data_IF_295297022318
#
_entry.id   IF_295297022318
#
_cell.length_a   1.000
_cell.length_b   1.000
_cell.length_c   1.000
_cell.angle_alpha   90.00
_cell.angle_beta   90.00
_cell.angle_gamma   90.00
#
_symmetry.space_group_name_H-M   'P 1'
#
loop_
_entity.id
_entity.type
_entity.pdbx_description
1 polymer ?
#
# COMPACT_ATOMS: atom_id res chain seq x y z
N UNK A 1 -48.34 -12.16 21.88
CA UNK A 1 -47.49 -13.21 20.88
C UNK A 1 -45.94 -12.79 21.44
N UNK A 2 -45.56 -14.03 21.88
CA UNK A 2 -43.51 -13.72 22.16
C UNK A 2 -43.26 -13.07 20.51
N UNK A 3 -42.67 -12.76 20.66
CA UNK A 3 -42.35 -12.60 18.95
C UNK A 3 -41.53 -13.68 18.57
N UNK A 4 -41.29 -14.74 17.37
CA UNK A 4 -40.33 -14.98 16.54
C UNK A 4 -39.17 -14.11 16.19
N UNK A 5 -38.22 -14.94 16.36
CA UNK A 5 -36.55 -14.14 15.77
C UNK A 5 -36.79 -14.81 14.67
N UNK A 6 -35.85 -14.40 13.36
CA UNK A 6 -35.30 -14.95 12.22
C UNK A 6 -34.04 -14.89 12.12
N UNK A 7 -33.85 -15.66 11.12
CA UNK A 7 -32.40 -15.26 10.41
C UNK A 7 -32.66 -15.35 9.20
N UNK A 8 -31.65 -14.26 8.68
CA UNK A 8 -31.81 -13.92 7.08
C UNK A 8 -30.12 -13.93 6.40
N UNK A 9 -30.18 -14.25 5.15
CA UNK A 9 -29.15 -13.28 4.41
C UNK A 9 -29.69 -12.77 2.72
N UNK A 10 -28.59 -12.14 3.10
CA UNK A 10 -29.19 -10.82 1.82
C UNK A 10 -27.89 -10.59 1.19
N UNK A 11 -28.12 -10.45 -0.27
CA UNK A 11 -26.84 -9.27 -0.98
C UNK A 11 -27.57 -7.65 -1.47
N UNK A 12 -26.41 -6.66 -0.57
CA UNK A 12 -26.69 -5.64 -1.19
C UNK A 12 -25.97 -5.29 -2.60
N UNK A 13 -26.88 -4.96 -3.86
CA UNK A 13 -26.16 -4.18 -4.97
C UNK A 13 -26.41 -2.51 -5.20
N UNK A 14 -25.03 -1.86 -5.21
CA UNK A 14 -25.19 -0.65 -5.49
C UNK A 14 -25.66 -0.39 -6.90
N UNK A 15 -26.29 -1.40 -7.50
CA UNK A 15 -26.28 -0.43 -9.14
C UNK A 15 -24.94 -0.52 -10.05
N UNK A 16 -24.34 -0.10 -9.85
CA UNK A 16 -22.84 0.59 -10.55
C UNK A 16 -21.81 -0.70 -10.69
N UNK A 17 -22.39 -2.03 -10.43
CA UNK A 17 -21.48 -3.48 -10.14
C UNK A 17 -20.84 -4.13 -9.21
N UNK A 18 -20.76 -3.49 -8.03
CA UNK A 18 -20.33 -3.37 -6.37
C UNK A 18 -21.52 -4.24 -6.22
N UNK A 19 -21.14 -4.98 -5.24
CA UNK A 19 -22.14 -5.25 -3.94
C UNK A 19 -21.47 -6.14 -2.80
N UNK A 20 -22.41 -6.31 -1.40
CA UNK A 20 -22.03 -6.79 -0.62
C UNK A 20 -22.80 -7.91 -0.35
N UNK A 21 -22.27 -9.15 0.38
CA UNK A 21 -23.02 -10.60 0.89
C UNK A 21 -23.37 -10.99 2.34
N UNK A 22 -24.14 -10.75 2.91
CA UNK A 22 -24.62 -10.89 4.58
C UNK A 22 -25.54 -11.63 4.81
N UNK A 23 -25.52 -11.40 6.03
CA UNK A 23 -26.41 -12.16 7.19
C UNK A 23 -27.08 -11.05 8.24
N UNK A 24 -28.31 -11.40 9.23
CA UNK A 24 -28.88 -11.15 9.81
C UNK A 24 -29.51 -11.93 11.13
N UNK A 25 -29.84 -11.26 12.22
CA UNK A 25 -30.99 -11.58 13.11
C UNK A 25 -31.79 -10.36 13.27
N UNK A 26 -33.19 -10.73 13.88
CA UNK A 26 -34.30 -9.58 13.99
C UNK A 26 -35.38 -10.51 13.88
N UNK A 27 -36.43 -9.64 14.66
CA UNK A 27 -37.64 -10.02 14.88
C UNK A 27 -38.47 -10.19 13.76
N UNK A 28 -39.31 -11.36 13.85
CA UNK A 28 -40.13 -11.43 12.06
C UNK A 28 -41.30 -10.70 11.86
N UNK A 29 -40.97 -9.49 12.53
CA UNK A 29 -42.33 -8.46 12.71
C UNK A 29 -41.76 -7.78 11.28
N UNK A 30 -40.34 -7.80 11.03
CA UNK A 30 -39.42 -7.14 10.11
C UNK A 30 -40.26 -7.25 8.81
N UNK A 31 -40.74 -8.56 8.66
CA UNK A 31 -41.85 -8.98 7.62
C UNK A 31 -40.81 -9.81 6.30
N UNK A 32 -39.21 -9.93 6.29
CA UNK A 32 -38.50 -10.37 5.53
C UNK A 32 -39.16 -11.80 4.84
N UNK A 33 -39.12 -12.30 3.37
CA UNK A 33 -39.35 -13.48 2.91
C UNK A 33 -38.23 -13.67 2.18
N UNK A 34 -37.78 -15.19 1.44
CA UNK A 34 -36.73 -15.54 0.78
C UNK A 34 -37.21 -15.00 -0.74
N UNK A 35 -36.77 -14.46 -1.36
CA UNK A 35 -36.48 -13.71 -2.67
C UNK A 35 -37.32 -12.49 -3.05
N UNK A 36 -37.40 -12.04 -1.93
CA UNK A 36 -37.73 -10.53 -1.89
C UNK A 36 -36.69 -9.21 -2.29
N UNK A 37 -37.03 -8.30 -2.56
CA UNK A 37 -36.33 -7.31 -3.07
C UNK A 37 -37.01 -6.02 -2.30
N UNK A 38 -35.65 -5.32 -1.82
CA UNK A 38 -35.95 -3.75 -1.19
C UNK A 38 -35.34 -2.88 -2.34
N UNK A 39 -35.72 -1.66 -2.41
CA UNK A 39 -35.25 -0.41 -2.83
C UNK A 39 -35.17 0.35 -1.85
N UNK A 40 -33.67 1.04 -2.18
CA UNK A 40 -33.42 1.86 -1.20
C UNK A 40 -33.06 3.13 -1.46
N UNK A 41 -32.51 4.03 -1.06
CA UNK A 41 -32.04 5.61 -1.34
C UNK A 41 -31.17 5.50 -2.46
N UNK A 42 -31.06 7.05 -3.22
CA UNK A 42 -29.64 6.76 -4.07
C UNK A 42 -28.36 6.75 -3.06
N UNK A 43 -27.18 6.09 -3.72
CA UNK A 43 -25.91 6.06 -3.34
C UNK A 43 -25.12 7.29 -4.08
N UNK A 44 -24.04 7.02 -3.64
CA UNK A 44 -22.93 8.12 -4.49
C UNK A 44 -22.92 8.17 -6.02
N UNK A 45 -23.41 7.13 -6.43
CA UNK A 45 -23.73 7.37 -8.21
C UNK A 45 -24.67 7.50 -8.30
N UNK A 46 -25.50 8.08 -7.92
CA UNK A 46 -26.77 8.52 -8.23
C UNK A 46 -27.72 7.31 -8.59
N UNK A 47 -27.64 6.14 -8.67
CA UNK A 47 -27.98 4.60 -8.64
C UNK A 47 -28.59 4.59 -7.18
N UNK A 48 -29.70 3.58 -7.52
CA UNK A 48 -30.67 2.83 -6.30
C UNK A 48 -30.31 1.62 -5.99
N UNK A 49 -29.47 1.52 -4.69
CA UNK A 49 -29.26 0.23 -4.06
C UNK A 49 -30.19 -0.49 -3.74
N UNK A 50 -29.86 -1.74 -3.94
CA UNK A 50 -31.06 -2.91 -3.30
C UNK A 50 -30.49 -3.78 -3.02
N UNK A 51 -31.38 -4.41 -1.72
CA UNK A 51 -31.67 -5.45 -0.62
C UNK A 51 -31.99 -6.72 -1.68
N UNK A 52 -31.57 -7.55 -1.78
CA UNK A 52 -32.24 -8.93 -2.49
C UNK A 52 -32.36 -9.92 -1.17
N UNK A 53 -33.21 -10.14 -0.50
CA UNK A 53 -33.55 -11.46 0.86
C UNK A 53 -32.86 -12.65 0.32
N UNK A 54 -31.96 -13.21 -0.03
CA UNK A 54 -31.78 -15.43 -0.67
C UNK A 54 -32.27 -15.97 0.20
N UNK A 55 -32.49 -15.73 1.29
CA UNK A 55 -32.88 -16.81 1.88
C UNK A 55 -33.45 -16.29 3.64
N UNK A 56 -34.92 -16.86 4.15
CA UNK A 56 -35.36 -16.30 5.73
C UNK A 56 -35.46 -17.82 6.11
N UNK A 57 -35.28 -17.93 7.81
CA UNK A 57 -35.69 -18.81 8.53
C UNK A 57 -35.80 -18.55 9.83
N UNK A 58 -37.42 -18.49 9.86
CA UNK A 58 -37.91 -18.64 11.56
C UNK A 58 -37.45 -19.57 12.08
N UNK A 59 -36.62 -18.93 13.71
CA UNK A 59 -36.00 -19.66 14.63
C UNK A 59 -36.96 -20.53 15.80
N UNK A 60 -38.03 -20.37 15.75
CA UNK A 60 -39.23 -20.74 16.70
C UNK A 60 -38.88 -20.37 17.97
N UNK A 61 -38.34 -19.20 18.09
CA UNK A 61 -38.04 -18.67 19.95
C UNK A 61 -37.71 -17.21 19.43
N UNK A 62 -37.50 -16.72 20.72
CA UNK A 62 -37.56 -14.98 20.99
C UNK A 62 -35.90 -15.10 21.44
N UNK A 63 -34.82 -14.12 20.47
CA UNK A 63 -33.27 -14.18 21.22
C UNK A 63 -33.73 -12.88 21.91
N UNK A 64 -34.39 -12.00 21.98
CA UNK A 64 -35.09 -10.96 22.40
C UNK A 64 -34.27 -9.75 21.22
N UNK A 65 -35.00 -9.98 20.13
CA UNK A 65 -34.89 -8.78 18.93
C UNK A 65 -36.36 -8.22 19.22
N UNK A 66 -36.07 -7.03 18.74
CA UNK A 66 -37.52 -6.40 18.77
C UNK A 66 -37.65 -5.07 17.76
N UNK A 67 -38.72 -4.85 17.48
CA UNK A 67 -38.76 -3.65 16.13
C UNK A 67 -37.36 -4.19 15.08
N UNK A 68 -37.08 -2.59 14.99
CA UNK A 68 -36.03 -3.02 14.08
C UNK A 68 -34.06 -3.40 14.86
N UNK A 69 -34.53 -3.58 15.69
CA UNK A 69 -33.13 -4.07 16.75
C UNK A 69 -32.89 -5.11 15.73
N UNK A 70 -31.51 -5.36 15.28
CA UNK A 70 -31.47 -6.80 14.48
C UNK A 70 -29.73 -6.77 14.77
N UNK A 71 -29.23 -7.81 14.15
CA UNK A 71 -27.84 -7.89 14.02
C UNK A 71 -27.35 -7.79 13.03
N UNK A 72 -26.77 -7.46 12.05
CA UNK A 72 -26.25 -8.13 10.50
C UNK A 72 -25.07 -7.79 10.50
N UNK A 73 -24.55 -8.98 9.44
CA UNK A 73 -22.97 -9.30 9.53
C UNK A 73 -23.04 -9.05 7.46
N UNK A 74 -21.76 -8.74 7.13
CA UNK A 74 -21.54 -8.56 6.17
C UNK A 74 -20.02 -9.55 5.85
N UNK A 75 -20.49 -10.49 5.08
CA UNK A 75 -19.18 -11.74 4.96
C UNK A 75 -18.05 -11.78 4.07
N UNK A 76 -18.75 -10.85 2.76
CA UNK A 76 -18.16 -10.66 1.68
C UNK A 76 -18.42 -9.49 0.97
N UNK A 77 -17.46 -8.62 -0.27
CA UNK A 77 -17.45 -7.54 -1.02
C UNK A 77 -17.00 -7.83 -2.03
N UNK A 78 -17.69 -7.68 -3.20
CA UNK A 78 -17.28 -7.90 -4.69
C UNK A 78 -17.15 -6.31 -5.07
N UNK A 79 -16.27 -5.94 -5.64
CA UNK A 79 -15.91 -5.17 -5.98
C UNK A 79 -15.92 -4.98 -7.87
N UNK A 80 -16.71 -4.47 -8.42
CA UNK A 80 -17.03 -4.95 -10.31
C UNK A 80 -16.31 -3.82 -10.85
N UNK A 81 -15.44 -2.94 -10.18
CA UNK A 81 -14.78 -1.97 -10.82
C UNK A 81 -15.81 -0.73 -11.95
N UNK A 82 -16.93 -0.62 -10.99
CA UNK A 82 -18.28 0.64 -11.72
C UNK A 82 -18.75 1.84 -11.56
N UNK A 83 -17.40 1.97 -10.09
CA UNK A 83 -17.35 3.62 -9.87
C UNK A 83 -17.37 4.65 -10.52
N UNK A 84 -18.39 5.68 -10.49
CA UNK A 84 -18.69 6.67 -11.04
C UNK A 84 -17.98 7.96 -10.62
N UNK A 85 -16.87 7.97 -9.86
CA UNK A 85 -15.99 8.88 -9.19
C UNK A 85 -15.17 9.48 -10.23
N UNK A 86 -15.00 8.86 -11.28
CA UNK A 86 -14.35 9.69 -12.79
C UNK A 86 -13.15 8.54 -12.88
N UNK A 87 -12.65 7.93 -12.44
CA UNK A 87 -11.87 7.15 -12.98
C UNK A 87 -12.32 5.68 -13.52
N UNK A 88 -11.52 5.29 -14.60
CA UNK A 88 -12.05 3.79 -14.92
C UNK A 88 -11.13 3.01 -14.05
N UNK A 89 -11.87 2.58 -12.79
CA UNK A 89 -11.26 1.91 -11.73
C UNK A 89 -10.95 0.21 -12.33
N UNK A 90 -9.82 -0.09 -11.89
CA UNK A 90 -9.81 -1.67 -12.24
C UNK A 90 -11.15 -2.50 -11.32
N UNK A 91 -11.54 -3.39 -11.49
CA UNK A 91 -12.68 -4.39 -10.76
C UNK A 91 -11.23 -5.08 -10.30
N UNK A 92 -11.34 -5.24 -9.07
CA UNK A 92 -10.58 -6.51 -7.93
C UNK A 92 -11.58 -7.90 -7.51
N UNK A 93 -12.82 -7.95 -8.02
CA UNK A 93 -13.53 -9.44 -7.80
C UNK A 93 -14.17 -9.32 -6.18
N UNK A 94 -13.29 -9.98 -5.70
CA UNK A 94 -14.25 -10.24 -4.04
C UNK A 94 -12.66 -10.14 -3.53
N UNK A 95 -13.37 -8.99 -2.18
CA UNK A 95 -12.19 -8.23 -1.55
C UNK A 95 -12.27 -9.46 0.03
N UNK A 96 -11.36 -8.86 0.80
CA UNK A 96 -11.53 -9.07 2.23
C UNK A 96 -12.74 -8.44 2.70
N UNK A 97 -13.38 -8.58 3.66
CA UNK A 97 -14.49 -7.80 4.73
C UNK A 97 -13.63 -7.78 5.86
N UNK A 98 -12.76 -6.57 6.45
CA UNK A 98 -12.27 -6.66 7.55
C UNK A 98 -12.94 -6.52 9.30
N UNK A 99 -13.97 -5.52 8.91
CA UNK A 99 -15.19 -5.43 9.67
C UNK A 99 -16.70 -4.95 8.68
N UNK A 100 -17.54 -5.62 9.08
CA UNK A 100 -18.69 -4.96 8.47
C UNK A 100 -20.02 -5.58 9.20
N UNK A 101 -20.79 -4.86 9.87
CA UNK A 101 -21.86 -4.97 10.93
C UNK A 101 -22.99 -3.94 10.23
N UNK A 102 -24.16 -4.16 11.43
CA UNK A 102 -25.20 -3.31 11.28
C UNK A 102 -26.11 -3.74 12.32
N UNK A 103 -27.13 -2.90 12.84
CA UNK A 103 -27.83 -3.27 13.95
C UNK A 103 -29.06 -2.33 14.10
N UNK A 104 -29.64 -1.73 12.99
CA UNK A 104 -30.91 -0.85 12.76
C UNK A 104 -32.03 -1.60 11.38
N UNK A 105 -32.20 -3.00 11.16
CA UNK A 105 -31.93 -3.44 10.13
C UNK A 105 -31.26 -3.01 8.88
N UNK A 106 -32.01 -3.40 7.86
CA UNK A 106 -31.10 -3.12 6.44
C UNK A 106 -31.16 -1.94 6.18
N UNK A 107 -29.49 -1.65 5.77
CA UNK A 107 -29.91 -0.34 5.02
C UNK A 107 -28.56 0.64 6.62
N UNK A 108 -28.23 -0.23 7.29
CA UNK A 108 -27.43 0.30 8.91
C UNK A 108 -25.84 -0.36 8.98
N UNK A 109 -26.05 -1.00 8.17
CA UNK A 109 -24.44 -1.84 7.60
C UNK A 109 -23.69 -0.83 6.83
N UNK A 110 -22.01 -0.97 7.83
CA UNK A 110 -21.49 -0.09 7.03
C UNK A 110 -20.02 -0.83 7.85
N UNK A 111 -18.67 -0.80 6.78
CA UNK A 111 -17.44 -1.33 6.90
C UNK A 111 -16.38 -0.95 6.27
N UNK A 112 -15.48 -2.28 6.23
CA UNK A 112 -14.18 -2.15 5.35
C UNK A 112 -13.99 -2.93 4.35
N UNK A 113 -13.19 -2.92 3.68
CA UNK A 113 -12.87 -4.15 2.48
C UNK A 113 -11.66 -3.46 1.88
N UNK A 114 -10.70 -4.65 1.81
CA UNK A 114 -9.67 -4.62 1.49
C UNK A 114 -9.30 -5.47 0.32
N UNK A 115 -8.56 -5.89 -0.51
CA UNK A 115 -7.80 -5.97 -1.57
C UNK A 115 -6.95 -7.09 -0.68
N UNK A 116 -6.10 -8.22 -1.63
CA UNK A 116 -5.07 -9.74 -0.90
C UNK A 116 -4.04 -8.55 -0.21
N UNK A 117 -4.08 -7.42 -0.84
CA UNK A 117 -2.22 -6.41 -1.32
C UNK A 117 -2.72 -4.97 0.43
N UNK A 118 -4.15 -5.02 0.55
CA UNK A 118 -4.43 -4.05 1.55
C UNK A 118 -3.76 -2.51 0.94
N UNK A 119 -3.48 -2.33 -0.40
CA UNK A 119 -3.47 -0.96 -0.88
C UNK A 119 -4.92 -0.88 -2.04
N UNK A 120 -5.82 -0.21 -1.48
CA UNK A 120 -7.12 0.16 -2.15
C UNK A 120 -7.43 1.99 -2.12
N UNK A 121 -8.31 2.51 -3.48
CA UNK A 121 -7.87 3.98 -3.11
C UNK A 121 -8.63 4.21 -2.27
N UNK A 122 -10.41 3.49 -2.13
CA UNK A 122 -11.15 3.38 -1.05
C UNK A 122 -11.09 2.27 -0.25
N UNK A 123 -11.55 2.25 1.03
CA UNK A 123 -11.58 0.85 1.37
C UNK A 123 -13.08 0.84 2.81
N UNK A 124 -13.50 2.02 2.72
CA UNK A 124 -15.18 1.87 3.46
C UNK A 124 -16.01 1.74 2.74
N UNK A 125 -16.99 1.14 3.31
CA UNK A 125 -18.37 0.76 2.58
C UNK A 125 -19.37 1.05 3.29
N UNK A 126 -20.33 1.57 2.70
CA UNK A 126 -21.88 1.80 3.57
C UNK A 126 -23.50 1.55 2.57
N UNK A 127 -24.45 2.08 2.68
CA UNK A 127 -25.30 1.82 2.12
C UNK A 127 -25.29 2.71 0.74
N UNK A 128 -24.36 3.59 1.39
CA UNK A 128 -24.22 4.97 0.15
C UNK A 128 -22.92 5.41 -0.36
N UNK A 129 -22.26 4.62 0.18
CA UNK A 129 -20.60 4.59 -0.30
C UNK A 129 -20.43 3.56 -0.79
N UNK A 130 -19.57 3.26 -1.97
CA UNK A 130 -19.18 1.63 -2.40
C UNK A 130 -17.48 1.98 -1.88
N UNK A 131 -16.68 0.65 -1.43
CA UNK A 131 -15.58 0.72 -1.68
C UNK A 131 -14.95 0.42 -2.70
N UNK A 132 -13.95 1.13 -3.35
CA UNK A 132 -12.75 1.09 -4.45
C UNK A 132 -11.13 -0.04 -4.12
N UNK A 133 -11.64 -1.35 -4.49
CA UNK A 133 -10.76 -2.12 -3.71
C UNK A 133 -9.40 -1.97 -4.58
N UNK A 134 -9.89 -2.33 -6.44
CA UNK A 134 -8.58 -2.07 -6.63
C UNK A 134 -7.28 -1.17 -5.94
N UNK A 135 -5.96 -1.48 -6.50
CA UNK A 135 -4.90 -0.49 -6.09
C UNK A 135 -5.44 1.06 -7.37
N UNK A 136 -5.58 2.19 -6.21
CA UNK A 136 -5.53 2.74 -6.56
C UNK A 136 -4.29 3.17 -7.67
N UNK A 137 -4.35 3.71 -9.24
CA UNK A 137 -3.40 3.74 -9.97
C UNK A 137 -1.72 4.19 -10.23
N UNK A 138 -1.63 4.42 -8.65
CA UNK A 138 -0.21 4.55 -8.13
C UNK A 138 0.32 3.49 -8.35
N UNK A 139 1.88 2.87 -8.66
CA UNK A 139 1.99 1.71 -9.00
C UNK A 139 2.55 0.75 -8.00
N UNK A 140 2.64 -0.58 -8.40
CA UNK A 140 3.47 -1.15 -7.35
C UNK A 140 4.33 -0.50 -6.81
N UNK A 141 4.47 -1.55 -5.67
CA UNK A 141 6.31 -0.75 -5.35
C UNK A 141 7.39 -2.10 -5.76
N UNK A 142 8.55 -1.05 -5.53
CA UNK A 142 9.64 -1.95 -6.47
C UNK A 142 10.45 -1.77 -5.36
N UNK A 143 11.62 -3.32 -5.38
CA UNK A 143 12.46 -3.41 -4.60
C UNK A 143 13.69 -3.04 -5.68
N UNK A 144 15.05 -2.38 -5.69
CA UNK A 144 15.69 -2.04 -6.27
C UNK A 144 16.94 -1.81 -5.85
N UNK A 145 18.37 -2.97 -6.66
CA UNK A 145 19.49 -2.21 -5.88
C UNK A 145 20.66 -1.50 -6.87
N UNK A 146 21.22 -1.08 -6.33
CA UNK A 146 22.19 0.12 -6.90
C UNK A 146 23.78 0.05 -6.98
N UNK A 147 24.58 1.14 -7.88
CA UNK A 147 25.75 1.04 -7.23
C UNK A 147 25.86 2.74 -7.74
N UNK A 148 26.58 3.79 -6.72
CA UNK A 148 26.81 5.23 -6.83
C UNK A 148 28.16 5.24 -6.92
N UNK A 149 28.69 5.88 -8.12
CA UNK A 149 30.38 6.09 -8.42
C UNK A 149 30.28 7.29 -8.21
N UNK A 150 31.67 7.25 -7.76
CA UNK A 150 31.81 9.54 -7.66
C UNK A 150 32.25 10.08 -8.61
N UNK A 151 32.73 9.05 -9.53
CA UNK A 151 33.92 9.44 -10.35
C UNK A 151 35.51 9.62 -10.17
N UNK A 152 35.98 9.73 -8.68
CA UNK A 152 37.15 9.87 -8.60
C UNK A 152 37.75 8.69 -7.90
N UNK A 153 37.08 7.26 -8.17
CA UNK A 153 37.22 6.01 -7.55
C UNK A 153 36.86 5.48 -6.65
N UNK A 154 36.02 6.33 -6.21
CA UNK A 154 34.95 5.70 -4.66
C UNK A 154 33.75 5.52 -5.31
N UNK A 155 33.10 4.63 -4.42
CA UNK A 155 31.65 4.28 -4.70
C UNK A 155 31.29 3.61 -3.20
N UNK A 156 29.30 3.89 -3.53
CA UNK A 156 29.24 2.31 -2.61
C UNK A 156 27.54 2.35 -3.55
N UNK A 157 27.58 0.88 -3.02
CA UNK A 157 26.44 -0.12 -3.37
C UNK A 157 25.18 -0.20 -2.34
N UNK A 158 23.52 -0.18 -2.76
CA UNK A 158 22.92 -0.18 -1.67
C UNK A 158 22.07 -0.64 -2.24
N UNK A 159 21.12 -0.96 -1.65
CA UNK A 159 19.53 -1.56 -2.16
C UNK A 159 18.41 -0.22 -1.45
N UNK A 160 17.22 -0.66 -1.86
CA UNK A 160 15.82 0.54 -1.57
C UNK A 160 14.58 -0.23 -2.04
N UNK A 161 13.48 0.31 -1.42
CA UNK A 161 12.10 0.07 -1.86
C UNK A 161 11.72 1.88 -2.04
N UNK A 162 10.65 1.96 -2.90
CA UNK A 162 9.70 2.78 -3.43
C UNK A 162 8.72 2.62 -4.59
N UNK A 163 7.91 3.60 -4.56
CA UNK A 163 6.88 3.37 -5.38
C UNK A 163 7.78 3.48 -7.46
N UNK A 164 6.64 2.53 -8.35
CA UNK A 164 7.29 2.25 -9.41
C UNK A 164 7.07 3.22 -10.29
N UNK A 165 6.48 4.89 -9.68
CA UNK A 165 6.72 5.60 -10.44
C UNK A 165 7.24 6.23 -10.25
N UNK A 166 8.68 5.34 -9.39
CA UNK A 166 10.25 6.38 -9.79
C UNK A 166 10.72 6.19 -11.38
N UNK A 167 10.16 5.08 -11.76
CA UNK A 167 10.31 5.06 -12.98
C UNK A 167 12.34 4.42 -13.26
N UNK A 168 12.39 3.51 -12.09
CA UNK A 168 14.00 2.41 -11.97
C UNK A 168 13.75 1.12 -12.70
N UNK A 169 14.80 1.13 -13.85
CA UNK A 169 14.58 -0.31 -14.61
C UNK A 169 16.08 -0.66 -14.24
N UNK A 170 15.92 -2.39 -14.73
CA UNK A 170 17.70 -2.48 -14.60
C UNK A 170 18.73 -2.47 -15.64
N UNK A 171 19.86 -1.88 -15.54
CA UNK A 171 20.73 -1.49 -16.57
C UNK A 171 20.55 -0.08 -16.37
N UNK A 172 19.62 0.84 -15.63
CA UNK A 172 19.34 2.00 -15.82
C UNK A 172 20.87 2.70 -15.57
N UNK A 173 21.33 4.01 -15.86
CA UNK A 173 22.28 5.36 -16.22
C UNK A 173 21.47 5.95 -15.38
N UNK A 174 21.83 6.42 -13.88
CA UNK A 174 21.33 8.17 -13.41
C UNK A 174 22.43 8.97 -13.52
N UNK A 175 22.85 10.07 -13.72
CA UNK A 175 23.77 10.94 -13.47
C UNK A 175 22.83 12.43 -12.95
N UNK A 176 24.01 12.67 -11.76
CA UNK A 176 23.40 13.85 -10.82
C UNK A 176 24.75 14.87 -10.86
N UNK A 177 24.50 15.46 -9.76
CA UNK A 177 24.64 17.20 -9.63
C UNK A 177 26.61 16.47 -9.32
N UNK A 178 27.50 18.10 -9.63
CA UNK A 178 28.66 17.54 -9.15
C UNK A 178 28.89 17.50 -7.79
N UNK A 179 30.51 16.86 -7.45
CA UNK A 179 30.27 16.44 -6.19
C UNK A 179 31.47 17.53 -5.59
N UNK A 180 32.12 17.41 -4.50
CA UNK A 180 33.26 17.95 -3.84
C UNK A 180 34.97 18.23 -5.05
N UNK A 181 35.03 17.15 -6.01
CA UNK A 181 36.03 17.27 -6.67
C UNK A 181 35.21 17.59 -8.27
N UNK A 182 34.07 18.06 -8.47
CA UNK A 182 33.72 18.55 -9.73
C UNK A 182 33.38 17.53 -10.39
N UNK A 183 33.77 16.55 -10.03
CA UNK A 183 33.31 15.36 -10.80
C UNK A 183 31.92 15.16 -10.93
N UNK A 184 31.44 14.29 -11.97
CA UNK A 184 29.66 13.96 -11.48
C UNK A 184 29.71 12.69 -11.67
N UNK A 185 29.28 12.69 -9.99
CA UNK A 185 28.52 11.34 -9.42
C UNK A 185 27.51 10.57 -10.42
N UNK A 186 26.72 9.07 -10.41
CA UNK A 186 26.63 8.27 -11.50
C UNK A 186 25.82 7.49 -10.43
N UNK A 187 24.30 6.80 -10.49
CA UNK A 187 23.86 6.02 -10.14
C UNK A 187 24.32 4.60 -11.39
N UNK A 188 23.93 3.68 -10.98
CA UNK A 188 23.92 2.37 -11.65
C UNK A 188 22.87 1.48 -11.37
N UNK A 189 21.84 1.19 -11.93
CA UNK A 189 20.81 0.73 -11.39
C UNK A 189 20.88 -0.95 -11.42
N UNK A 190 21.35 -1.76 -10.62
CA UNK A 190 21.82 -3.45 -10.74
C UNK A 190 20.58 -4.07 -10.97
N UNK A 191 19.35 -3.89 -10.29
CA UNK A 191 18.57 -4.79 -10.18
C UNK A 191 17.08 -4.04 -10.08
N UNK A 192 15.57 -4.32 -10.72
CA UNK A 192 14.34 -4.10 -10.14
C UNK A 192 13.66 -5.13 -10.20
N UNK A 193 12.74 -5.08 -8.77
CA UNK A 193 11.69 -6.39 -9.12
C UNK A 193 10.92 -5.38 -8.66
N UNK A 194 9.50 -5.66 -9.01
CA UNK A 194 7.95 -5.49 -8.63
C UNK A 194 7.86 -6.01 -7.90
N UNK A 195 7.00 -5.67 -6.73
CA UNK A 195 6.80 -6.85 -5.48
C UNK A 195 5.30 -7.68 -5.77
N UNK A 196 4.53 -6.74 -6.96
CA UNK A 196 3.20 -7.11 -6.78
C UNK A 196 2.53 -6.49 -6.30
N UNK A 197 2.40 -5.51 -4.76
CA UNK A 197 1.80 -5.14 -3.38
C UNK A 197 2.10 -3.78 -3.44
N UNK A 198 1.86 -3.25 -2.25
CA UNK A 198 2.08 -1.68 -2.32
C UNK A 198 1.65 -1.68 -0.91
N UNK A 199 3.27 -0.87 0.08
CA UNK A 199 3.88 -0.97 1.53
C UNK A 199 3.61 0.82 1.67
N UNK A 200 3.03 1.40 1.01
CA UNK A 200 2.32 2.48 1.24
C UNK A 200 3.67 4.07 0.78
N UNK A 201 4.64 3.35 -0.30
CA UNK A 201 5.27 4.84 -0.89
C UNK A 201 4.34 5.31 -1.75
N UNK A 202 4.73 6.17 -1.94
CA UNK A 202 4.41 7.34 -2.96
C UNK A 202 5.46 8.49 -3.55
N UNK A 203 4.87 8.66 -5.04
CA UNK A 203 6.40 9.55 -5.47
C UNK A 203 7.77 9.54 -5.17
N UNK A 204 8.16 10.25 -4.56
CA UNK A 204 9.68 10.02 -4.46
C UNK A 204 9.96 9.52 -2.57
N UNK A 205 8.34 9.45 -2.01
CA UNK A 205 8.98 8.68 -0.32
C UNK A 205 9.66 7.47 -0.89
N UNK A 206 10.85 7.03 -0.04
CA UNK A 206 11.73 5.84 -0.33
C UNK A 206 12.40 5.20 1.04
N UNK A 207 12.64 4.02 1.06
CA UNK A 207 13.57 3.36 2.21
C UNK A 207 14.65 2.73 1.60
N UNK A 208 16.23 4.21 1.38
CA UNK A 208 17.09 3.44 0.64
C UNK A 208 18.58 3.24 1.66
N UNK A 209 19.31 2.08 1.72
CA UNK A 209 20.01 1.10 3.02
C UNK A 209 21.52 1.33 2.15
N UNK A 210 22.37 1.78 2.08
CA UNK A 210 24.13 1.21 1.86
C UNK A 210 24.28 0.65 2.93
N UNK A 211 25.09 -0.72 1.51
CA UNK A 211 24.96 -2.15 2.45
C UNK A 211 26.76 -2.44 2.40
N UNK A 212 27.38 -1.37 1.31
CA UNK A 212 28.85 -1.23 1.48
C UNK A 212 29.48 0.21 0.61
N UNK A 213 30.63 0.36 1.11
CA UNK A 213 31.54 1.69 0.44
C UNK A 213 33.14 1.22 -0.01
N UNK A 214 33.46 1.50 -0.88
CA UNK A 214 34.58 1.42 -1.68
C UNK A 214 35.80 2.37 -1.87
N UNK A 215 36.46 2.84 -1.07
CA UNK A 215 37.84 3.83 -0.80
C UNK A 215 38.69 3.29 -2.15
N UNK A 216 38.83 4.43 -3.50
CA UNK A 216 39.64 4.21 -4.09
C UNK A 216 40.66 5.10 -4.10
N UNK A 217 41.05 5.80 -3.05
CA UNK A 217 42.20 6.49 -3.09
C UNK A 217 42.52 7.36 -4.10
N UNK A 218 41.83 8.04 -4.84
CA UNK A 218 41.15 9.00 -6.05
C UNK A 218 40.96 10.24 -5.44
N UNK A 219 40.77 11.06 -3.95
CA UNK A 219 40.63 11.67 -3.40
C UNK A 219 41.10 12.93 -4.05
N UNK A 220 40.92 14.42 -4.37
CA UNK A 220 41.85 15.28 -4.68
C UNK A 220 41.83 16.36 -3.85
N UNK A 221 41.72 16.22 -2.51
CA UNK A 221 42.02 17.00 -1.58
C UNK A 221 43.51 17.24 -1.51
N UNK A 222 44.41 16.76 -1.73
CA UNK A 222 46.20 17.02 -2.40
C UNK A 222 46.58 16.69 -1.17
N UNK A 223 46.84 15.66 -0.66
CA UNK A 223 47.69 14.69 0.79
C UNK A 223 47.84 13.41 0.36
N UNK A 224 48.62 12.78 -0.34
CA UNK A 224 49.38 11.30 -0.05
C UNK A 224 48.58 10.22 0.15
N UNK A 225 47.09 9.99 -0.72
CA UNK A 225 46.20 9.65 -0.43
C UNK A 225 45.99 7.78 0.04
N UNK A 226 46.04 7.46 0.82
CA UNK A 226 45.64 5.75 1.15
C UNK A 226 44.57 5.00 0.81
N UNK A 227 44.33 4.24 0.25
CA UNK A 227 43.19 3.38 -0.76
C UNK A 227 42.55 2.75 0.52
N UNK A 228 41.30 2.06 1.05
CA UNK A 228 41.03 1.48 1.88
C UNK A 228 40.63 -0.22 0.84
N UNK A 229 40.15 -0.07 -0.09
CA UNK A 229 39.54 -1.23 -0.67
C UNK A 229 37.77 -1.12 -0.05
N UNK A 230 37.63 -2.38 0.52
CA UNK A 230 36.16 -1.97 1.07
C UNK A 230 36.37 -1.66 2.42
N UNK A 231 35.23 -1.04 2.99
CA UNK A 231 35.42 -0.35 4.54
C UNK A 231 33.85 -0.99 4.78
N UNK A 232 33.81 -0.71 6.16
CA UNK A 232 32.37 -1.06 7.03
C UNK A 232 31.89 0.17 7.27
N UNK A 233 30.83 -0.08 6.39
CA UNK A 233 29.56 0.86 6.67
C UNK A 233 28.95 1.21 7.94
N UNK A 234 28.80 1.91 8.95
CA UNK A 234 28.47 1.45 10.34
C UNK A 234 27.11 2.08 10.47
N UNK A 235 26.42 3.22 9.31
CA UNK A 235 25.46 3.87 9.22
C UNK A 235 24.89 3.83 7.81
N UNK A 236 23.89 3.98 7.00
CA UNK A 236 23.97 4.55 5.45
C UNK A 236 22.31 4.57 5.34
N UNK A 237 21.72 5.41 4.41
CA UNK A 237 20.08 5.37 4.76
C UNK A 237 20.02 6.63 3.96
N UNK A 238 18.56 6.69 3.17
CA UNK A 238 17.90 7.65 2.61
C UNK A 238 16.84 8.01 2.62
N UNK A 239 15.45 8.89 2.34
CA UNK A 239 14.59 8.50 2.33
C UNK A 239 13.70 8.91 1.11
N UNK A 240 14.25 10.08 -0.06
CA UNK A 240 13.65 10.50 -0.37
C UNK A 240 14.64 10.29 -2.37
N UNK A 241 14.41 9.03 -2.55
CA UNK A 241 14.95 8.67 -4.32
C UNK A 241 16.07 8.54 -3.88
N UNK A 242 16.95 7.97 -4.80
CA UNK A 242 18.37 8.10 -5.20
C UNK A 242 18.91 9.83 -4.92
N UNK A 243 20.01 9.75 -4.58
CA UNK A 243 20.47 10.89 -3.87
C UNK A 243 20.28 11.86 -2.56
N UNK A 244 19.75 10.93 -1.79
CA UNK A 244 19.47 11.04 -0.41
C UNK A 244 19.73 10.82 0.84
N UNK A 245 20.84 9.71 0.41
CA UNK A 245 21.43 8.72 1.02
C UNK A 245 22.81 9.73 1.46
N UNK A 246 22.54 9.38 3.05
CA UNK A 246 24.23 9.70 3.94
C UNK A 246 24.23 8.82 4.72
N UNK A 247 25.56 8.36 5.18
CA UNK A 247 26.06 7.95 6.25
C UNK A 247 27.80 7.63 6.65
N UNK A 248 28.10 6.82 6.80
CA UNK A 248 29.43 6.92 7.58
C UNK A 248 30.34 5.28 7.51
N UNK A 249 31.78 5.67 6.97
CA UNK A 249 32.20 4.41 6.60
C UNK A 249 33.60 4.63 7.64
N UNK A 250 33.76 3.29 7.89
CA UNK A 250 35.64 2.88 8.42
C UNK A 250 35.99 2.12 8.10
N UNK A 251 37.33 2.04 8.31
CA UNK A 251 38.17 1.07 8.08
C UNK A 251 37.87 0.27 9.36
N UNK A 252 38.59 -1.01 9.29
CA UNK A 252 38.81 -1.88 10.33
C UNK A 252 39.23 -1.77 11.66
N UNK A 253 40.04 -0.39 11.85
CA UNK A 253 40.82 0.24 12.72
C UNK A 253 40.13 1.49 13.49
N UNK A 254 38.74 1.31 12.91
CA UNK A 254 38.45 2.81 13.24
C UNK A 254 39.45 4.50 12.88
N UNK A 255 39.83 4.29 12.12
CA UNK A 255 40.67 5.62 12.30
C UNK A 255 40.79 6.16 10.81
N UNK A 256 40.17 7.34 10.70
CA UNK A 256 39.95 7.41 9.19
C UNK A 256 40.05 9.14 9.27
N UNK A 257 40.20 9.85 8.10
CA UNK A 257 40.63 11.17 7.97
C UNK A 257 38.99 11.69 8.17
N UNK A 258 38.53 11.15 7.27
CA UNK A 258 36.82 11.44 7.09
C UNK A 258 36.27 10.36 6.84
N UNK A 259 35.24 9.63 7.78
CA UNK A 259 34.37 9.30 7.68
C UNK A 259 32.31 9.23 7.26
N UNK A 260 32.68 10.69 6.62
CA UNK A 260 30.90 10.85 6.64
C UNK A 260 31.19 10.85 4.80
N UNK A 261 30.43 10.24 4.59
CA UNK A 261 30.46 10.65 2.92
C UNK A 261 28.11 10.50 2.78
N UNK A 262 28.02 11.27 1.12
CA UNK A 262 26.96 11.36 0.38
C UNK A 262 26.99 11.48 -0.63
N UNK A 263 25.76 12.12 -1.47
CA UNK A 263 25.92 11.98 -2.87
C UNK A 263 26.66 13.33 -3.42
N UNK A 264 27.82 13.91 -1.86
CA UNK A 264 28.46 15.05 -3.21
C UNK A 264 29.70 15.01 -2.19
N UNK A 265 29.95 14.28 -0.85
CA UNK A 265 31.05 13.74 -0.07
C UNK A 265 31.21 12.62 -0.49
N UNK A 266 32.98 12.24 -0.66
CA UNK A 266 33.21 11.15 -0.15
C UNK A 266 33.88 10.98 0.97
N UNK A 267 34.03 9.42 1.40
CA UNK A 267 34.76 9.45 2.79
C UNK A 267 36.14 8.68 2.51
N UNK A 268 37.36 9.10 3.44
CA UNK A 268 38.49 9.09 2.83
C UNK A 268 38.95 8.28 4.58
N UNK A 269 39.74 6.79 3.71
CA UNK A 269 39.95 6.05 4.73
C UNK A 269 41.59 5.70 4.43
N UNK A 270 42.23 5.96 5.99
CA UNK A 270 43.55 5.73 5.90
C UNK A 270 43.95 4.06 5.82
N UNK A 271 44.83 3.38 5.99
CA UNK A 271 45.35 2.31 6.62
C UNK A 271 45.84 2.65 7.95
#
# INVERSE_FOLDING_TARGET
MAGNDIYFSYTYDYGNGDFYQGYGYGDSSLGYYSGQSLYYYPNETSDYGSYYIDYVYDLGYDLGYSGNNTYIYVSSYYDGGGDYDGVDSPSYDYAYVSSGVGYYGLGSEYGYAYNYSYSNSDSYFDNYYSADTSGSGYGNDIYFSYTYDYGNGDSYTGYGYGDSSLGYYSGQSLYYYPNETSDYGSYYIDYVYDLGYDLGYSGNNTYIYVSSYYDGGGDYDGVDSPSYDYAYVSSGVGYYGLGSEYGYAYNYSYSNSDSYFNNYYSADLVF
#
